data_IF_041696862500
#
_entry.id   IF_041696862500
#
_cell.length_a   1.000
_cell.length_b   1.000
_cell.length_c   1.000
_cell.angle_alpha   90.00
_cell.angle_beta   90.00
_cell.angle_gamma   90.00
#
_symmetry.space_group_name_H-M   'P 1'
#
loop_
_entity.id
_entity.type
_entity.pdbx_description
1 polymer ?
#
# COMPACT_ATOMS: atom_id res chain seq x y z
N UNK A 1 13.62 6.76 3.11
CA UNK A 1 13.63 6.20 3.76
C UNK A 1 12.60 5.10 2.98
N UNK A 2 13.23 3.86 3.38
CA UNK A 2 12.54 3.00 3.46
C UNK A 2 11.57 1.93 4.62
N UNK A 3 10.39 1.68 4.49
CA UNK A 3 9.83 1.03 5.38
C UNK A 3 10.57 -0.52 5.36
N UNK A 4 11.26 -0.99 4.85
CA UNK A 4 11.72 -2.56 4.69
C UNK A 4 11.78 -3.06 6.13
N UNK A 5 11.71 -2.68 7.32
CA UNK A 5 12.29 -3.13 8.56
C UNK A 5 10.86 -3.11 9.46
N UNK A 6 9.52 -2.67 8.93
CA UNK A 6 8.32 -2.57 9.61
C UNK A 6 7.52 -3.75 9.30
N UNK A 7 7.40 -4.52 10.51
CA UNK A 7 6.40 -5.70 10.38
C UNK A 7 4.92 -4.95 10.22
N UNK A 8 4.01 -5.24 9.51
CA UNK A 8 2.81 -5.20 9.25
C UNK A 8 1.74 -6.18 8.32
N UNK A 9 0.76 -6.39 8.42
CA UNK A 9 -0.56 -6.81 7.92
C UNK A 9 -1.61 -6.14 7.16
N UNK A 10 -1.71 -6.46 5.91
CA UNK A 10 -3.05 -5.93 5.21
C UNK A 10 -4.32 -6.49 5.87
N UNK A 11 -5.39 -5.98 5.93
CA UNK A 11 -6.61 -6.52 6.59
C UNK A 11 -7.74 -5.53 6.04
N UNK A 12 -9.07 -6.54 6.15
CA UNK A 12 -9.97 -5.52 6.01
C UNK A 12 -10.45 -4.23 6.88
N UNK A 13 -9.81 -4.55 7.33
CA UNK A 13 -10.15 -2.74 8.59
C UNK A 13 -9.81 -1.88 8.10
N UNK A 14 -10.63 -0.70 7.68
CA UNK A 14 -10.24 0.75 7.55
C UNK A 14 -9.72 1.76 8.82
N UNK A 15 -8.77 2.26 8.67
CA UNK A 15 -8.57 2.96 10.07
C UNK A 15 -8.21 4.94 9.61
N UNK A 16 -9.48 5.76 9.95
CA UNK A 16 -9.76 6.64 10.37
C UNK A 16 -8.94 7.99 11.54
N UNK A 17 -8.63 7.14 12.03
CA UNK A 17 -7.83 7.44 13.05
C UNK A 17 -6.42 7.16 13.11
N UNK A 18 -5.35 7.77 12.83
CA UNK A 18 -4.29 7.98 12.78
C UNK A 18 -3.32 7.45 14.16
N UNK A 19 -3.80 7.75 15.43
CA UNK A 19 -3.56 7.30 16.78
C UNK A 19 -3.87 5.50 16.90
N UNK A 20 -5.29 5.33 16.12
CA UNK A 20 -5.31 4.06 16.80
C UNK A 20 -4.56 2.96 15.38
N UNK A 21 -4.31 3.34 14.40
CA UNK A 21 -3.21 2.80 13.21
C UNK A 21 -2.24 2.87 14.20
N UNK A 22 -1.27 3.91 14.43
CA UNK A 22 -0.17 3.58 15.00
C UNK A 22 0.40 2.99 16.10
N UNK A 23 -1.43 2.78 17.13
CA UNK A 23 -1.33 1.65 18.67
C UNK A 23 -1.15 -0.02 17.96
N UNK A 24 -1.74 0.17 16.69
CA UNK A 24 -1.92 -1.69 16.24
C UNK A 24 -0.91 -1.97 15.17
N UNK A 25 0.15 -0.75 14.65
CA UNK A 25 1.20 -1.01 14.12
C UNK A 25 2.40 -1.36 14.95
N UNK A 26 2.61 -0.54 16.35
CA UNK A 26 3.13 -0.65 17.38
C UNK A 26 2.98 -2.24 18.36
N UNK A 27 1.75 -2.86 18.35
CA UNK A 27 1.18 -3.72 18.98
C UNK A 27 1.77 -5.09 17.77
N UNK A 28 1.56 -5.05 16.44
CA UNK A 28 1.75 -5.91 15.75
C UNK A 28 3.34 -5.88 15.61
N UNK A 29 4.28 -4.99 15.20
CA UNK A 29 5.59 -4.84 15.98
C UNK A 29 6.40 -5.96 17.01
N UNK A 30 5.64 -5.45 17.84
CA UNK A 30 5.81 -6.04 18.90
C UNK A 30 5.75 -8.00 19.32
N UNK A 31 4.37 -8.18 18.33
CA UNK A 31 3.96 -9.69 18.06
C UNK A 31 4.84 -10.11 17.53
N UNK A 32 5.55 -9.77 16.30
CA UNK A 32 6.36 -10.32 15.46
C UNK A 32 7.55 -9.92 15.86
N UNK A 33 8.12 -8.91 16.24
CA UNK A 33 9.88 -8.91 16.17
C UNK A 33 10.17 -8.89 17.73
N UNK A 34 8.99 -8.42 18.66
CA UNK A 34 9.70 -8.92 20.24
C UNK A 34 9.52 -6.91 20.96
N UNK A 35 9.44 -6.21 19.60
CA UNK A 35 9.93 -4.78 20.04
C UNK A 35 9.32 -3.76 18.93
N UNK A 36 8.72 -2.51 18.87
CA UNK A 36 8.42 -1.65 18.18
C UNK A 36 9.66 -0.60 17.82
N UNK A 37 10.66 -0.75 18.19
CA UNK A 37 11.87 0.29 18.02
C UNK A 37 12.37 0.54 16.96
N UNK A 38 11.79 -0.22 15.87
CA UNK A 38 12.47 0.38 14.30
C UNK A 38 11.02 1.27 14.05
N UNK A 39 9.70 1.18 14.34
CA UNK A 39 8.48 1.91 14.53
C UNK A 39 8.76 3.44 15.09
N UNK A 40 9.01 4.34 13.57
CA UNK A 40 8.97 5.81 13.70
C UNK A 40 7.73 6.60 13.63
N UNK A 41 6.78 6.68 13.97
CA UNK A 41 5.84 7.06 13.19
C UNK A 41 5.99 8.36 13.04
N UNK A 42 6.50 9.18 13.10
CA UNK A 42 6.65 10.53 12.75
C UNK A 42 7.76 10.98 11.83
N UNK A 43 8.33 10.23 11.06
CA UNK A 43 9.54 9.89 10.96
C UNK A 43 8.93 10.61 9.22
N UNK A 44 9.70 11.54 8.63
CA UNK A 44 9.57 11.93 6.79
C UNK A 44 10.08 10.84 6.01
N UNK A 45 9.37 9.82 5.19
CA UNK A 45 9.38 8.89 4.50
C UNK A 45 9.29 9.51 3.64
N UNK A 46 8.92 10.43 2.81
CA UNK A 46 8.63 10.90 1.55
C UNK A 46 8.26 12.12 1.77
N UNK A 47 9.21 13.45 1.13
CA UNK A 47 9.25 14.57 1.41
C UNK A 47 8.53 15.17 -0.03
N UNK A 48 7.41 14.62 -0.66
CA UNK A 48 6.87 15.38 -1.69
C UNK A 48 5.28 15.24 -1.51
N UNK A 49 4.73 16.27 -1.61
CA UNK A 49 2.96 16.32 -1.45
C UNK A 49 2.28 15.60 -1.98
N UNK A 50 2.49 14.57 -3.18
CA UNK A 50 1.85 13.53 -3.42
C UNK A 50 2.71 12.97 -4.15
N UNK A 51 2.18 11.27 -4.26
CA UNK A 51 2.90 10.62 -4.74
C UNK A 51 2.28 9.21 -5.43
N UNK A 52 2.60 8.12 -5.70
CA UNK A 52 1.52 6.78 -6.46
C UNK A 52 2.14 5.88 -5.84
N UNK A 53 1.61 5.13 -5.01
CA UNK A 53 1.99 3.61 -5.22
C UNK A 53 1.30 2.49 -6.01
N UNK A 54 2.54 1.31 -6.59
CA UNK A 54 1.90 0.66 -6.92
C UNK A 54 1.66 -0.88 -6.14
N UNK A 55 0.55 -1.69 -6.07
CA UNK A 55 0.54 -2.94 -5.56
C UNK A 55 -0.32 -3.60 -6.19
N UNK A 56 -0.24 -5.35 -6.00
CA UNK A 56 -0.94 -6.46 -6.58
C UNK A 56 -2.38 -6.99 -5.81
N UNK A 57 -3.40 -6.54 -6.69
CA UNK A 57 -4.66 -7.45 -5.97
C UNK A 57 -5.39 -8.22 -7.11
N UNK A 58 -6.15 -8.91 -6.53
CA UNK A 58 -7.05 -9.59 -7.25
C UNK A 58 -8.71 -8.47 -7.27
N UNK A 59 -8.86 -8.59 -8.36
CA UNK A 59 -10.56 -7.60 -8.79
C UNK A 59 -10.95 -8.16 -9.75
N UNK A 60 -12.51 -8.16 -10.16
CA UNK A 60 -13.40 -9.02 -10.87
C UNK A 60 -13.38 -8.63 -12.40
N UNK A 61 -13.41 -7.14 -11.79
CA UNK A 61 -14.10 -6.30 -13.33
C UNK A 61 -13.41 -4.77 -13.04
N UNK A 62 -12.85 -3.88 -14.36
CA UNK A 62 -12.48 -2.53 -13.62
C UNK A 62 -13.05 -1.95 -13.20
N UNK A 63 -14.48 -2.17 -12.59
CA UNK A 63 -15.50 -1.10 -11.87
C UNK A 63 -15.04 -1.39 -10.45
N UNK A 64 -13.92 -2.35 -9.86
CA UNK A 64 -13.87 -2.38 -8.72
C UNK A 64 -12.56 -1.46 -7.87
N UNK A 65 -11.71 -0.58 -9.17
CA UNK A 65 -11.07 0.29 -9.06
C UNK A 65 -11.86 1.27 -8.55
N UNK A 66 -11.17 1.84 -7.70
CA UNK A 66 -11.23 3.31 -6.82
C UNK A 66 -10.92 4.68 -8.15
N UNK A 67 -11.88 5.89 -7.50
CA UNK A 67 -11.32 6.68 -8.28
C UNK A 67 -10.32 7.58 -8.29
N UNK A 68 -8.93 7.13 -7.70
CA UNK A 68 -7.80 7.38 -7.80
C UNK A 68 -6.85 6.41 -7.97
N UNK A 69 -7.32 5.08 -8.88
CA UNK A 69 -6.81 3.57 -8.86
C UNK A 69 -6.67 4.35 -10.70
N UNK A 70 -5.43 3.94 -11.47
CA UNK A 70 -5.53 3.21 -12.72
C UNK A 70 -4.71 1.88 -12.49
N UNK A 71 -4.84 0.90 -13.37
CA UNK A 71 -3.88 -0.59 -14.01
C UNK A 71 -2.73 0.04 -14.61
N UNK A 72 -1.64 -0.40 -15.01
CA UNK A 72 -0.76 -0.77 -14.87
C UNK A 72 -0.41 -1.05 -16.61
N UNK A 73 -1.43 -2.01 -17.11
CA UNK A 73 -1.74 -2.70 -17.74
C UNK A 73 -3.14 -3.24 -18.01
N UNK A 74 -3.90 -2.08 -19.32
CA UNK A 74 -5.22 -2.56 -19.77
C UNK A 74 -5.13 -3.29 -20.39
N UNK A 75 -4.54 -3.93 -21.19
CA UNK A 75 -4.37 -4.89 -22.30
C UNK A 75 -4.43 -6.15 -22.13
N UNK A 76 -5.92 -7.02 -22.45
CA UNK A 76 -6.17 -8.37 -21.77
C UNK A 76 -5.88 -8.80 -20.59
N UNK A 77 -5.93 -7.71 -19.59
CA UNK A 77 -6.09 -8.26 -18.15
C UNK A 77 -7.02 -9.00 -18.12
N UNK A 78 -8.35 -8.40 -18.42
CA UNK A 78 -9.67 -9.23 -18.25
C UNK A 78 -10.09 -10.30 -19.31
N UNK A 79 -9.24 -10.80 -19.84
CA UNK A 79 -9.21 -12.31 -20.51
C UNK A 79 -9.75 -13.41 -19.30
N UNK A 80 -10.87 -14.02 -19.77
CA UNK A 80 -10.88 -15.59 -19.15
C UNK A 80 -9.90 -16.40 -18.86
N UNK A 81 -8.69 -16.31 -19.76
CA UNK A 81 -7.73 -16.94 -19.79
C UNK A 81 -6.95 -17.20 -18.85
N UNK A 82 -6.91 -15.30 -18.07
CA UNK A 82 -5.79 -15.14 -17.15
C UNK A 82 -6.78 -14.92 -15.76
N UNK A 83 -8.09 -15.90 -15.80
CA UNK A 83 -8.90 -15.33 -14.85
C UNK A 83 -8.42 -16.80 -13.66
N UNK A 84 -8.47 -16.43 -12.51
CA UNK A 84 -8.84 -17.95 -11.53
C UNK A 84 -10.15 -17.28 -10.44
N UNK A 85 -10.76 -18.26 -10.67
CA UNK A 85 -12.35 -17.88 -10.33
C UNK A 85 -13.08 -16.88 -9.82
N UNK A 86 -12.91 -16.54 -11.38
CA UNK A 86 -13.33 -14.69 -12.11
C UNK A 86 -12.96 -13.71 -11.11
N UNK A 87 -11.61 -13.69 -11.13
CA UNK A 87 -11.11 -12.98 -10.30
C UNK A 87 -9.50 -12.94 -11.25
N UNK A 88 -9.42 -11.16 -11.33
CA UNK A 88 -7.99 -11.36 -12.49
C UNK A 88 -6.85 -10.41 -11.59
N UNK A 89 -5.75 -11.18 -10.91
CA UNK A 89 -4.54 -10.68 -10.29
C UNK A 89 -3.82 -9.48 -11.29
N UNK A 90 -4.05 -8.31 -10.75
CA UNK A 90 -3.57 -7.19 -11.49
C UNK A 90 -2.70 -6.13 -10.76
N UNK A 91 -1.98 -5.21 -11.14
CA UNK A 91 -1.24 -4.70 -10.56
C UNK A 91 -1.91 -3.00 -10.73
N UNK A 92 -2.47 -2.15 -9.59
CA UNK A 92 -2.55 -1.03 -9.64
C UNK A 92 -1.91 0.02 -9.14
N UNK A 93 -2.12 1.08 -9.89
CA UNK A 93 -1.59 2.04 -9.39
C UNK A 93 -2.27 3.06 -8.37
N UNK A 94 -2.32 3.68 -7.25
CA UNK A 94 -3.07 4.81 -6.99
C UNK A 94 -1.76 5.76 -6.39
N UNK A 95 -3.08 7.44 -6.73
CA UNK A 95 -2.64 8.67 -6.22
C UNK A 95 -2.46 8.75 -4.87
N UNK A 96 -2.35 9.07 -3.80
CA UNK A 96 -1.96 9.62 -2.52
C UNK A 96 -1.47 11.16 -2.22
N UNK A 97 -2.30 11.22 -1.40
CA UNK A 97 -1.84 13.24 -1.30
C UNK A 97 -1.38 12.64 0.42
N UNK A 98 -0.50 13.81 0.63
CA UNK A 98 0.16 13.67 2.23
C UNK A 98 -1.32 15.10 2.84
N UNK A 99 -1.75 14.52 3.88
CA UNK A 99 -2.53 14.87 4.76
C UNK A 99 -2.27 16.48 4.81
N UNK A 100 -0.62 16.59 5.27
CA UNK A 100 -0.08 17.97 5.13
C UNK A 100 -0.22 18.80 4.17
N UNK A 101 -0.20 18.35 2.80
CA UNK A 101 0.13 19.28 1.51
C UNK A 101 1.75 19.45 1.10
N UNK A 102 2.67 18.63 1.92
CA UNK A 102 3.96 19.20 1.70
C UNK A 102 4.95 17.78 1.75
N UNK A 103 4.40 16.49 2.66
CA UNK A 103 5.41 15.59 3.35
C UNK A 103 4.61 14.20 3.57
N UNK A 104 4.82 13.01 3.41
CA UNK A 104 4.45 11.77 4.47
C UNK A 104 5.39 11.12 5.43
N UNK A 105 4.40 11.30 6.58
CA UNK A 105 4.83 10.37 7.39
C UNK A 105 4.70 9.04 7.41
N UNK A 106 6.33 8.04 8.59
CA UNK A 106 5.86 6.64 8.21
C UNK A 106 4.35 6.24 8.54
N UNK A 107 3.54 6.59 9.57
CA UNK A 107 2.16 6.10 10.39
C UNK A 107 1.03 6.53 8.49
N UNK A 108 1.61 8.23 8.50
CA UNK A 108 0.49 8.95 7.17
C UNK A 108 0.33 7.67 5.76
N UNK A 109 1.71 7.48 5.67
CA UNK A 109 2.19 6.82 4.76
C UNK A 109 1.39 5.50 4.45
N UNK A 110 1.46 4.71 5.52
CA UNK A 110 1.56 3.30 5.79
C UNK A 110 -0.17 2.91 5.84
N UNK A 111 -1.13 4.34 6.68
CA UNK A 111 -2.18 4.03 7.16
C UNK A 111 -3.34 4.45 5.67
N UNK A 112 -2.21 5.14 4.52
CA UNK A 112 -2.71 5.52 2.97
C UNK A 112 -2.97 4.22 2.67
N UNK A 113 -1.91 3.64 2.56
CA UNK A 113 -1.43 2.22 1.56
C UNK A 113 -2.21 1.56 2.47
N UNK A 114 -2.57 1.11 3.72
CA UNK A 114 -3.65 0.10 4.06
C UNK A 114 -4.94 0.30 3.67
N UNK A 115 -5.50 1.24 3.80
CA UNK A 115 -6.87 1.75 3.32
C UNK A 115 -6.74 1.94 2.15
N UNK A 116 -6.12 1.57 1.44
CA UNK A 116 -5.89 1.98 0.07
C UNK A 116 -6.53 0.55 -0.79
N UNK A 117 -6.06 -0.28 0.12
CA UNK A 117 -6.17 -1.68 -0.10
C UNK A 117 -7.82 -2.58 0.49
N UNK A 118 -8.17 -2.15 1.35
CA UNK A 118 -9.26 -2.66 2.50
C UNK A 118 -10.20 -3.81 1.44
N UNK A 119 -10.52 -2.53 0.21
CA UNK A 119 -11.75 -3.64 -0.71
C UNK A 119 -11.07 -4.08 -1.43
N UNK A 120 -9.63 -4.49 -1.41
CA UNK A 120 -8.75 -5.50 -2.44
C UNK A 120 -9.09 -6.75 -2.30
N UNK A 121 -8.85 -7.86 -3.02
CA UNK A 121 -8.49 -9.11 -2.51
C UNK A 121 -6.77 -8.63 -2.90
N UNK A 122 -6.39 -9.53 -1.86
CA UNK A 122 -4.64 -9.54 -1.86
C UNK A 122 -4.28 -11.26 -1.85
N UNK A 123 -4.93 -11.67 -1.84
CA UNK A 123 -4.83 -13.41 -1.60
C UNK A 123 -3.98 -13.96 -0.40
N UNK A 124 -3.15 -14.51 -0.19
CA UNK A 124 -2.01 -14.63 0.69
C UNK A 124 -0.83 -13.78 0.88
N UNK A 125 -1.01 -12.88 -0.19
CA UNK A 125 -0.07 -11.53 -0.20
C UNK A 125 -0.44 -10.37 0.83
N UNK A 126 -0.46 -10.52 1.72
CA UNK A 126 -1.10 -9.34 2.72
C UNK A 126 -0.09 -9.16 4.07
N UNK A 127 1.34 -9.93 3.63
CA UNK A 127 2.51 -9.56 4.54
C UNK A 127 3.32 -8.16 4.01
N UNK A 128 3.11 -7.06 4.64
CA UNK A 128 3.85 -5.89 4.28
C UNK A 128 5.54 -6.20 4.51
N UNK A 129 6.34 -6.47 3.90
CA UNK A 129 7.83 -6.28 3.69
C UNK A 129 8.64 -5.48 3.46
N UNK A 130 8.06 -4.23 3.13
CA UNK A 130 8.45 -2.59 2.39
C UNK A 130 8.32 -1.98 1.48
N UNK A 131 9.03 -0.84 0.72
CA UNK A 131 8.56 -0.14 -0.02
C UNK A 131 10.15 -0.11 -0.64
N UNK A 132 10.40 0.11 -2.40
CA UNK A 132 10.95 0.83 -3.06
C UNK A 132 12.21 1.11 -2.47
N UNK A 133 13.49 0.84 -2.60
CA UNK A 133 14.81 1.54 -2.12
C UNK A 133 15.01 2.79 -2.57
N UNK A 134 14.55 2.93 -3.86
CA UNK A 134 14.52 3.79 -5.01
C UNK A 134 13.37 3.43 -6.09
N UNK A 135 12.56 4.33 -5.78
CA UNK A 135 11.66 4.14 -6.05
C UNK A 135 11.19 5.46 -7.88
N UNK A 136 11.05 5.00 -8.80
CA UNK A 136 10.66 5.19 -10.00
C UNK A 136 10.04 6.69 -10.05
N UNK A 137 10.53 7.67 -10.97
CA UNK A 137 9.15 8.63 -11.15
C UNK A 137 8.94 8.70 -12.56
N UNK A 138 7.45 8.72 -12.76
CA UNK A 138 6.76 8.32 -13.79
C UNK A 138 6.28 9.92 -14.24
N UNK A 139 6.07 10.47 -15.09
CA UNK A 139 5.27 11.86 -15.17
C UNK A 139 5.78 12.61 -14.43
N UNK A 140 7.04 13.11 -13.53
CA UNK A 140 7.06 13.61 -12.60
C UNK A 140 6.71 13.49 -10.99
N UNK A 141 5.87 12.81 -11.28
CA UNK A 141 5.43 11.72 -9.78
C UNK A 141 6.24 10.68 -9.64
N UNK A 142 6.34 10.22 -7.91
CA UNK A 142 7.36 9.24 -7.24
C UNK A 142 6.26 7.96 -7.77
N UNK A 143 7.10 6.98 -8.00
CA UNK A 143 6.07 5.74 -8.06
C UNK A 143 6.65 4.62 -7.22
N UNK A 144 6.06 4.42 -6.14
CA UNK A 144 6.21 3.39 -5.08
C UNK A 144 5.76 2.31 -5.13
N UNK A 145 6.39 1.01 -5.46
CA UNK A 145 6.39 -0.15 -5.12
C UNK A 145 5.66 -0.86 -3.11
N UNK A 146 4.61 -1.19 -3.04
CA UNK A 146 4.39 -1.74 -1.98
C UNK A 146 4.53 -3.43 -1.69
N UNK A 147 5.76 -3.72 -1.19
CA UNK A 147 6.32 -5.23 -1.50
C UNK A 147 5.39 -6.17 -0.07
N UNK A 148 4.94 -7.18 -1.05
CA UNK A 148 4.14 -7.93 0.10
C UNK A 148 4.28 -9.56 0.05
N UNK A 149 4.57 -10.04 0.72
CA UNK A 149 5.04 -11.89 1.17
C UNK A 149 3.70 -12.47 1.57
N UNK A 150 3.50 -13.54 1.11
CA UNK A 150 3.03 -14.93 1.39
C UNK A 150 3.24 -15.82 2.35
#
# INVERSE_FOLDING_TARGET
MTLNNIAWSFSKKSYQDPEIFNQEVSTYQKEIRDTDAAWHPDEIVFNVPELNIQYEAWISKAEDLLDNETLIDEEDVFDEDNSEDGMFQVEIVARLQADNGKHFTASEFLRKAHNQQVNKALGDHVFFEGTDEDPAIIDGLLLCYIACGS
#
